data_IF_315105268814
#
_entry.id   IF_315105268814
#
_cell.length_a   1.000
_cell.length_b   1.000
_cell.length_c   1.000
_cell.angle_alpha   90.00
_cell.angle_beta   90.00
_cell.angle_gamma   90.00
#
_symmetry.space_group_name_H-M   'P 1'
#
loop_
_entity.id
_entity.type
_entity.pdbx_description
1 polymer ?
#
# COMPACT_ATOMS: atom_id res chain seq x y z
N UNK A 1 -22.17 6.83 14.43
CA UNK A 1 -21.72 5.55 14.80
C UNK A 1 -21.90 4.63 14.28
N UNK A 2 -20.65 3.87 13.39
CA UNK A 2 -19.15 3.74 13.32
C UNK A 2 -19.12 3.64 11.80
N UNK A 3 -18.28 4.08 11.02
CA UNK A 3 -18.63 4.04 9.45
C UNK A 3 -16.97 3.84 8.63
N UNK A 4 -16.38 2.46 9.19
CA UNK A 4 -16.16 2.03 8.11
C UNK A 4 -15.61 0.43 8.50
N UNK A 5 -17.20 -0.31 8.17
CA UNK A 5 -17.47 -1.25 7.35
C UNK A 5 -18.13 -0.24 5.70
N UNK A 6 -18.01 -0.93 4.72
CA UNK A 6 -18.63 -0.69 3.78
C UNK A 6 -19.97 -0.75 3.64
N UNK A 7 -20.72 -0.28 4.50
CA UNK A 7 -22.27 -1.11 4.82
C UNK A 7 -22.90 -0.17 3.33
N UNK A 8 -23.22 -1.21 2.67
CA UNK A 8 -24.21 -1.13 1.62
C UNK A 8 -25.68 -1.21 2.62
N UNK A 9 -26.31 -0.38 3.15
CA UNK A 9 -27.58 -0.33 3.48
C UNK A 9 -28.15 -0.29 2.79
N UNK A 10 -28.04 -0.54 0.98
CA UNK A 10 -28.87 -1.04 -0.27
C UNK A 10 -29.20 -1.76 -0.77
N UNK A 11 -28.44 -2.92 0.05
CA UNK A 11 -28.52 -4.27 -0.50
C UNK A 11 -29.84 -4.86 0.33
N UNK A 12 -31.12 -4.65 -0.20
CA UNK A 12 -32.15 -5.59 0.41
C UNK A 12 -31.81 -7.56 0.52
N UNK A 13 -31.60 -8.16 1.31
CA UNK A 13 -31.01 -9.42 0.72
C UNK A 13 -31.27 -10.11 -0.03
N UNK A 14 -30.51 -10.74 -0.76
CA UNK A 14 -31.20 -11.65 -2.10
C UNK A 14 -32.25 -12.46 -1.75
N UNK A 15 -33.36 -12.45 -1.65
CA UNK A 15 -34.39 -12.63 -0.99
C UNK A 15 -34.72 -14.43 -1.42
N UNK A 16 -33.25 -14.68 -2.35
CA UNK A 16 -33.20 -16.53 -2.37
C UNK A 16 -32.06 -16.59 -2.24
N UNK A 17 -30.90 -16.29 -1.20
CA UNK A 17 -29.94 -17.66 -0.81
C UNK A 17 -30.81 -18.80 -1.17
N UNK A 18 -30.84 -19.61 -2.44
CA UNK A 18 -30.93 -20.56 -2.60
C UNK A 18 -29.36 -21.10 -2.10
N UNK A 19 -29.97 -22.20 -0.90
CA UNK A 19 -28.49 -23.08 -0.27
C UNK A 19 -28.56 -24.01 -1.34
N UNK A 20 -27.42 -23.99 -2.13
CA UNK A 20 -26.49 -24.73 -2.76
C UNK A 20 -25.45 -25.04 -2.34
N UNK A 21 -24.94 -26.27 -1.38
CA UNK A 21 -23.77 -26.43 -1.46
C UNK A 21 -22.62 -25.82 -1.24
N UNK A 22 -21.75 -26.16 -0.37
CA UNK A 22 -20.31 -25.44 0.53
C UNK A 22 -20.26 -23.76 0.90
N UNK A 23 -21.23 -23.26 0.93
CA UNK A 23 -20.87 -21.71 1.66
C UNK A 23 -21.21 -21.60 2.76
N UNK A 24 -20.46 -22.02 3.48
CA UNK A 24 -20.06 -21.83 5.18
C UNK A 24 -19.78 -20.02 5.45
N UNK A 25 -19.06 -19.75 5.10
CA UNK A 25 -18.28 -18.40 4.79
C UNK A 25 -19.58 -17.56 5.17
N UNK A 26 -20.61 -17.29 4.39
CA UNK A 26 -21.63 -16.09 4.54
C UNK A 26 -23.01 -16.14 5.66
N UNK A 27 -22.91 -17.71 6.57
CA UNK A 27 -24.40 -17.15 7.11
C UNK A 27 -23.73 -17.67 8.56
N UNK A 28 -22.57 -17.25 8.88
CA UNK A 28 -21.98 -17.47 10.73
C UNK A 28 -20.96 -16.64 10.54
N UNK A 29 -20.94 -16.63 12.04
CA UNK A 29 -19.52 -15.66 12.14
C UNK A 29 -18.34 -16.68 12.77
N UNK A 30 -17.37 -16.45 11.93
CA UNK A 30 -15.94 -17.45 11.84
C UNK A 30 -15.29 -17.26 13.11
N UNK A 31 -15.67 -16.46 14.33
CA UNK A 31 -14.95 -15.95 15.28
C UNK A 31 -15.49 -16.70 16.58
N UNK A 32 -16.79 -16.43 16.74
CA UNK A 32 -17.55 -16.87 17.85
C UNK A 32 -18.45 -18.50 17.00
N UNK A 33 -18.41 -18.73 15.73
CA UNK A 33 -18.85 -19.98 14.79
C UNK A 33 -20.42 -19.88 15.09
N UNK A 34 -21.03 -18.58 15.79
CA UNK A 34 -22.45 -19.01 15.48
C UNK A 34 -23.35 -18.25 14.31
N UNK A 35 -24.47 -18.41 14.24
CA UNK A 35 -24.88 -18.00 13.13
C UNK A 35 -25.48 -16.41 12.79
N UNK A 36 -25.96 -16.47 11.49
CA UNK A 36 -26.31 -15.06 11.63
C UNK A 36 -27.51 -14.77 11.98
N UNK A 37 -28.45 -14.22 12.75
CA UNK A 37 -29.63 -13.89 13.11
C UNK A 37 -30.60 -12.75 11.83
N UNK A 38 -31.62 -13.06 11.76
CA UNK A 38 -32.20 -11.90 10.53
C UNK A 38 -32.42 -10.70 11.23
N UNK A 39 -32.60 -10.71 12.92
CA UNK A 39 -32.57 -9.88 13.87
C UNK A 39 -31.07 -8.60 14.36
N UNK A 40 -30.22 -9.54 13.87
CA UNK A 40 -28.79 -9.26 13.90
C UNK A 40 -28.26 -8.61 12.78
N UNK A 41 -28.94 -8.93 11.30
CA UNK A 41 -28.58 -8.06 10.26
C UNK A 41 -29.12 -6.61 10.44
N UNK A 42 -30.84 -6.73 10.63
CA UNK A 42 -31.54 -5.63 10.79
C UNK A 42 -30.74 -4.69 12.29
N UNK A 43 -30.67 -5.04 12.72
CA UNK A 43 -30.08 -4.13 14.29
C UNK A 43 -28.12 -3.56 13.85
N UNK A 44 -27.63 -4.06 12.93
CA UNK A 44 -26.26 -3.82 12.25
C UNK A 44 -25.25 -4.21 12.91
N UNK A 45 -25.47 -5.33 14.17
CA UNK A 45 -24.81 -6.33 14.80
C UNK A 45 -23.40 -7.11 13.91
N UNK A 46 -23.88 -6.91 12.77
CA UNK A 46 -22.65 -7.33 11.39
C UNK A 46 -22.38 -6.77 10.82
N UNK A 47 -21.08 -6.82 10.49
CA UNK A 47 -19.95 -6.43 9.38
C UNK A 47 -19.52 -6.94 8.66
N UNK A 48 -19.00 -6.51 7.69
CA UNK A 48 -18.61 -7.12 6.47
C UNK A 48 -16.81 -6.23 6.09
N UNK A 49 -15.93 -6.97 6.27
CA UNK A 49 -14.74 -6.09 6.68
C UNK A 49 -13.99 -5.96 4.73
N UNK A 50 -13.31 -5.07 4.74
CA UNK A 50 -12.91 -4.32 3.39
C UNK A 50 -12.16 -5.84 2.70
N UNK A 51 -12.35 -7.10 2.94
CA UNK A 51 -11.73 -7.94 1.96
C UNK A 51 -12.86 -9.28 1.66
N UNK A 52 -14.27 -8.67 2.33
CA UNK A 52 -15.62 -9.07 2.10
C UNK A 52 -16.32 -9.96 3.06
N UNK A 53 -15.54 -10.60 3.76
CA UNK A 53 -16.13 -11.28 4.82
C UNK A 53 -16.59 -10.73 6.08
N UNK A 54 -17.79 -11.56 6.61
CA UNK A 54 -18.81 -11.13 7.54
C UNK A 54 -18.12 -11.61 8.64
N UNK A 55 -18.45 -10.73 10.07
CA UNK A 55 -18.47 -11.51 11.41
C UNK A 55 -19.73 -10.59 11.92
N UNK A 56 -19.67 -10.61 13.42
CA UNK A 56 -20.18 -10.05 14.71
C UNK A 56 -19.53 -9.07 15.10
N UNK A 57 -19.84 -7.46 14.72
CA UNK A 57 -19.19 -6.60 14.92
C UNK A 57 -18.11 -6.55 16.08
N UNK A 58 -19.04 -6.93 17.32
CA UNK A 58 -18.28 -7.14 18.88
C UNK A 58 -17.13 -8.35 18.70
N UNK A 59 -17.20 -9.44 17.78
CA UNK A 59 -16.26 -10.48 17.65
C UNK A 59 -15.16 -10.07 16.43
N UNK A 60 -15.43 -8.98 15.65
CA UNK A 60 -14.32 -8.50 14.58
C UNK A 60 -13.17 -7.56 16.14
N UNK A 61 -14.13 -6.77 16.54
CA UNK A 61 -13.64 -5.57 16.99
C UNK A 61 -12.61 -6.03 18.09
N UNK A 62 -12.95 -7.32 18.68
CA UNK A 62 -12.37 -8.09 20.08
C UNK A 62 -10.96 -8.69 18.84
N UNK A 63 -11.20 -8.85 17.97
CA UNK A 63 -9.97 -9.58 17.27
C UNK A 63 -8.77 -8.40 16.86
N UNK A 64 -9.87 -7.62 16.12
CA UNK A 64 -8.89 -6.59 15.85
C UNK A 64 -7.76 -5.82 16.93
N UNK A 65 -8.17 -5.83 18.09
CA UNK A 65 -6.52 -5.63 19.42
C UNK A 65 -5.70 -6.22 19.32
N UNK A 66 -5.67 -7.45 18.97
CA UNK A 66 -4.50 -8.36 19.01
C UNK A 66 -4.13 -8.61 17.38
N UNK A 67 -4.92 -8.63 16.63
CA UNK A 67 -4.61 -9.11 15.27
C UNK A 67 -5.23 -8.41 14.23
N UNK A 68 -4.51 -7.31 13.60
CA UNK A 68 -4.31 -6.52 12.33
C UNK A 68 -5.00 -7.23 10.52
N UNK A 69 -5.13 -8.34 10.88
CA UNK A 69 -5.91 -9.22 9.78
C UNK A 69 -6.92 -9.69 9.77
N UNK A 70 -7.75 -10.09 8.67
CA UNK A 70 -9.28 -10.62 8.55
C UNK A 70 -8.76 -12.25 9.20
N UNK A 71 -9.50 -12.78 10.22
CA UNK A 71 -9.57 -14.23 10.62
C UNK A 71 -9.63 -15.19 9.24
N UNK A 72 -10.33 -15.14 8.47
CA UNK A 72 -10.93 -15.94 7.29
C UNK A 72 -9.42 -15.82 6.10
N UNK A 73 -9.53 -14.66 5.57
CA UNK A 73 -8.27 -14.56 4.55
C UNK A 73 -6.87 -13.89 4.84
N UNK A 74 -6.50 -14.06 6.24
CA UNK A 74 -5.80 -13.12 6.65
C UNK A 74 -5.03 -11.58 5.78
N UNK A 75 -5.44 -11.12 5.17
CA UNK A 75 -5.71 -9.87 4.94
C UNK A 75 -6.19 -8.70 5.47
N UNK A 76 -5.08 -7.89 5.40
CA UNK A 76 -4.84 -7.10 6.67
C UNK A 76 -6.21 -5.73 6.70
N UNK A 77 -6.57 -5.45 7.91
CA UNK A 77 -7.72 -4.92 8.12
C UNK A 77 -7.81 -3.54 8.55
N UNK A 78 -6.39 -2.97 9.38
CA UNK A 78 -6.13 -1.43 9.28
C UNK A 78 -5.19 -1.43 8.40
N UNK A 79 -5.09 -0.13 7.70
CA UNK A 79 -3.99 0.10 6.35
C UNK A 79 -3.95 1.84 7.01
N UNK A 80 -1.98 1.73 7.21
CA UNK A 80 -1.49 3.15 7.27
C UNK A 80 -0.86 2.77 5.87
N UNK A 81 -0.56 3.96 5.30
CA UNK A 81 0.28 3.94 3.91
C UNK A 81 1.89 3.99 4.26
N UNK A 82 2.62 4.93 5.45
CA UNK A 82 3.32 4.99 5.91
C UNK A 82 3.68 4.80 7.46
N UNK A 83 4.10 4.69 7.75
CA UNK A 83 4.88 4.70 9.49
C UNK A 83 5.97 5.05 10.02
N UNK A 84 6.03 6.10 11.22
CA UNK A 84 7.49 6.39 11.66
C UNK A 84 7.05 6.91 12.88
N UNK A 85 8.06 6.88 13.39
CA UNK A 85 8.17 7.08 14.84
C UNK A 85 8.47 8.51 15.41
N UNK A 86 7.74 9.10 16.31
CA UNK A 86 8.07 10.29 16.82
C UNK A 86 9.35 10.75 17.13
N UNK A 87 9.75 11.82 16.92
CA UNK A 87 11.32 11.73 16.85
C UNK A 87 11.84 11.90 18.69
N UNK A 88 12.99 11.55 19.48
CA UNK A 88 13.08 11.26 20.42
C UNK A 88 13.08 12.52 21.09
N UNK A 89 14.30 13.34 20.65
CA UNK A 89 14.28 14.86 20.85
C UNK A 89 13.81 15.71 20.27
N UNK A 90 13.49 17.24 20.50
CA UNK A 90 12.79 18.35 19.63
C UNK A 90 14.08 18.36 18.19
N UNK A 91 12.98 19.05 17.32
CA UNK A 91 13.72 18.63 16.23
C UNK A 91 14.07 20.19 15.82
N UNK A 92 15.64 20.55 15.82
CA UNK A 92 16.15 22.38 15.32
C UNK A 92 15.28 22.17 13.58
N UNK A 93 15.74 23.38 13.28
CA UNK A 93 14.87 23.46 11.77
C UNK A 93 15.04 22.65 10.46
N UNK A 94 16.43 22.11 10.76
CA UNK A 94 17.20 21.82 9.35
C UNK A 94 16.24 20.50 9.09
N UNK A 95 17.13 19.35 10.56
CA UNK A 95 16.31 18.09 11.10
C UNK A 95 14.74 17.68 10.84
N UNK A 96 13.88 19.06 11.22
CA UNK A 96 12.54 19.31 10.62
C UNK A 96 12.17 19.14 8.94
N UNK A 97 13.03 19.78 8.33
CA UNK A 97 12.47 20.15 7.09
C UNK A 97 13.03 18.38 6.63
N UNK A 98 14.06 17.32 6.42
CA UNK A 98 14.44 16.60 6.25
C UNK A 98 13.22 15.16 6.73
N UNK A 99 12.69 15.48 7.82
CA UNK A 99 11.63 14.67 8.36
C UNK A 99 10.54 14.73 7.88
N UNK A 100 9.94 15.76 7.67
CA UNK A 100 8.14 16.06 6.61
C UNK A 100 8.97 15.45 5.34
N UNK A 101 10.19 16.09 4.62
CA UNK A 101 10.76 15.90 3.41
C UNK A 101 10.89 14.45 3.48
N UNK A 102 10.87 13.51 3.79
CA UNK A 102 11.07 12.21 3.76
C UNK A 102 9.90 11.35 3.92
N UNK A 103 8.60 11.81 4.68
CA UNK A 103 7.56 11.72 5.76
C UNK A 103 6.76 11.83 3.68
N UNK A 104 7.09 12.76 3.36
CA UNK A 104 6.18 13.68 1.89
C UNK A 104 6.58 12.52 0.74
N UNK A 105 8.09 12.43 1.04
CA UNK A 105 8.61 11.34 -0.39
C UNK A 105 7.99 10.12 -0.04
N UNK A 106 7.58 9.34 1.32
CA UNK A 106 7.13 7.73 1.17
C UNK A 106 5.53 8.57 0.75
N UNK A 107 4.93 9.40 1.17
CA UNK A 107 3.71 9.82 -0.25
C UNK A 107 3.79 10.11 -0.81
N UNK A 108 4.29 10.88 -1.14
CA UNK A 108 4.48 10.84 -2.59
C UNK A 108 5.35 10.18 -3.88
N UNK A 109 6.09 9.25 -3.15
CA UNK A 109 6.53 8.16 -4.09
C UNK A 109 4.96 7.13 -3.66
N UNK A 110 4.07 7.00 -2.80
CA UNK A 110 3.10 6.81 -2.80
C UNK A 110 1.39 7.76 -3.88
N UNK A 111 2.19 8.76 -3.91
CA UNK A 111 0.84 9.11 -4.52
C UNK A 111 1.62 10.08 -6.43
N UNK A 112 3.00 10.12 -7.13
CA UNK A 112 3.17 10.47 -7.87
C UNK A 112 1.96 10.80 -9.47
N UNK A 113 1.85 11.94 -9.28
CA UNK A 113 1.10 12.91 -10.42
C UNK A 113 2.12 12.99 -11.24
N UNK A 114 2.10 12.80 -12.51
CA UNK A 114 3.14 13.24 -13.76
C UNK A 114 1.93 14.24 -14.45
N UNK A 115 2.14 15.50 -15.31
CA UNK A 115 2.09 16.66 -15.24
C UNK A 115 1.14 16.09 -16.61
N UNK A 116 1.61 15.16 -17.16
CA UNK A 116 0.65 14.73 -18.45
C UNK A 116 -0.44 14.43 -17.76
N UNK A 117 -1.93 15.19 -18.64
CA UNK A 117 -2.95 14.48 -18.53
C UNK A 117 -2.97 13.05 -18.51
N UNK A 118 -3.57 12.29 -17.82
CA UNK A 118 -3.71 10.67 -18.35
C UNK A 118 -4.96 10.76 -18.83
N UNK A 119 -5.12 10.52 -20.44
CA UNK A 119 -6.10 10.33 -20.95
C UNK A 119 -6.50 8.72 -20.75
N UNK A 120 -7.29 9.03 -19.36
CA UNK A 120 -8.20 7.83 -18.57
C UNK A 120 -8.83 7.16 -19.80
N UNK A 121 -8.59 5.88 -20.50
CA UNK A 121 -8.85 5.65 -21.90
C UNK A 121 -7.44 5.02 -22.42
N UNK A 122 -6.51 5.55 -22.22
CA UNK A 122 -5.57 5.29 -23.25
C UNK A 122 -4.23 3.97 -22.69
N UNK A 123 -3.67 4.67 -21.55
CA UNK A 123 -2.93 4.24 -21.10
C UNK A 123 -3.05 2.94 -20.39
N UNK A 124 -4.22 2.66 -19.78
CA UNK A 124 -4.12 1.34 -19.15
C UNK A 124 -4.63 0.21 -19.87
N UNK A 125 -4.79 0.41 -21.17
CA UNK A 125 -4.74 -0.56 -22.32
C UNK A 125 -4.07 -1.50 -22.70
N UNK A 126 -2.61 -1.21 -22.30
CA UNK A 126 -1.40 -1.73 -21.73
C UNK A 126 -1.35 -2.78 -20.44
N UNK A 127 -2.31 -2.62 -19.71
CA UNK A 127 -2.02 -3.23 -18.32
C UNK A 127 -2.87 -4.14 -18.46
N UNK A 128 -2.77 -5.45 -19.18
CA UNK A 128 -3.55 -6.72 -19.37
C UNK A 128 -2.92 -7.77 -19.02
N UNK A 129 -3.63 -8.65 -18.81
CA UNK A 129 -3.40 -10.52 -18.38
C UNK A 129 -2.09 -10.48 -19.41
N UNK A 130 -2.49 -10.16 -20.97
CA UNK A 130 -1.41 -10.70 -22.11
C UNK A 130 -0.36 -9.80 -21.93
N UNK A 131 -0.58 -8.85 -21.80
CA UNK A 131 0.77 -8.03 -21.75
C UNK A 131 1.52 -8.66 -20.30
N UNK A 132 1.21 -8.58 -19.39
CA UNK A 132 1.93 -9.40 -17.78
C UNK A 132 2.38 -10.80 -18.74
N UNK A 133 2.00 -11.55 -19.30
CA UNK A 133 2.16 -13.23 -19.55
C UNK A 133 3.27 -13.28 -20.47
N UNK A 134 3.07 -11.70 -21.43
CA UNK A 134 4.52 -11.67 -22.38
C UNK A 134 5.57 -10.91 -21.37
N UNK A 135 5.74 -10.43 -20.82
CA UNK A 135 6.63 -9.54 -19.94
C UNK A 135 7.26 -10.89 -19.40
N UNK A 136 6.41 -11.97 -18.74
CA UNK A 136 7.43 -12.53 -17.74
C UNK A 136 7.68 -13.56 -18.40
N UNK A 137 6.83 -13.87 -19.56
CA UNK A 137 8.03 -14.85 -20.60
C UNK A 137 9.28 -14.39 -21.08
N UNK A 138 9.32 -13.32 -21.57
CA UNK A 138 10.31 -12.41 -21.82
C UNK A 138 11.44 -12.58 -20.88
N UNK A 139 11.48 -12.38 -19.43
CA UNK A 139 12.23 -12.37 -18.50
C UNK A 139 12.89 -13.79 -18.39
N UNK A 140 11.66 -15.33 -18.39
CA UNK A 140 12.34 -16.03 -18.19
C UNK A 140 13.09 -16.85 -19.11
N UNK A 141 12.95 -16.24 -21.02
CA UNK A 141 13.33 -16.95 -21.46
C UNK A 141 14.82 -16.49 -21.42
N UNK A 142 14.72 -14.94 -21.32
CA UNK A 142 16.23 -14.27 -21.35
C UNK A 142 16.92 -14.91 -20.22
N UNK A 143 16.44 -15.00 -18.86
CA UNK A 143 17.11 -15.48 -17.85
C UNK A 143 17.34 -17.16 -17.61
N UNK A 144 16.93 -17.82 -18.74
CA UNK A 144 17.08 -19.55 -19.12
C UNK A 144 18.30 -19.13 -20.27
N UNK A 145 18.23 -18.31 -21.28
CA UNK A 145 19.04 -18.11 -22.35
C UNK A 145 20.24 -17.64 -21.81
N UNK A 146 20.33 -16.61 -20.68
CA UNK A 146 21.76 -16.34 -20.12
C UNK A 146 22.37 -17.33 -19.35
N UNK A 147 21.14 -18.39 -18.93
CA UNK A 147 22.20 -19.62 -18.05
C UNK A 147 22.75 -20.44 -19.05
N UNK A 148 22.11 -20.89 -20.20
CA UNK A 148 22.47 -21.70 -20.86
C UNK A 148 23.64 -21.64 -21.47
N UNK A 149 23.79 -20.06 -21.69
CA UNK A 149 25.09 -19.32 -22.19
C UNK A 149 26.07 -19.54 -21.20
N UNK A 150 26.43 -19.55 -19.57
CA UNK A 150 27.42 -19.95 -18.78
C UNK A 150 27.57 -21.26 -18.96
N UNK A 151 26.68 -22.04 -19.32
CA UNK A 151 27.37 -23.49 -19.76
C UNK A 151 27.95 -23.89 -20.57
N UNK A 152 28.16 -22.71 -21.60
CA UNK A 152 29.03 -22.66 -23.46
C UNK A 152 30.44 -22.42 -22.93
N UNK A 153 31.05 -21.26 -21.96
CA UNK A 153 31.59 -20.75 -21.56
C UNK A 153 32.80 -21.30 -20.58
N UNK A 154 32.45 -22.94 -19.89
CA UNK A 154 32.99 -23.33 -19.12
C UNK A 154 34.44 -24.45 -19.68
N UNK A 155 35.30 -23.93 -20.19
CA UNK A 155 36.74 -24.57 -20.06
C UNK A 155 37.60 -23.50 -19.03
N UNK A 156 36.91 -22.44 -18.17
CA UNK A 156 37.74 -21.91 -16.85
C UNK A 156 36.79 -22.08 -15.60
N UNK A 157 37.49 -22.40 -14.66
CA UNK A 157 36.78 -22.67 -13.41
C UNK A 157 36.30 -21.76 -12.40
N UNK A 158 36.51 -20.31 -12.72
CA UNK A 158 36.27 -19.24 -11.68
C UNK A 158 34.72 -18.62 -12.89
N UNK A 159 33.85 -18.10 -12.05
CA UNK A 159 32.98 -16.58 -11.93
C UNK A 159 31.76 -16.77 -11.22
N UNK A 160 30.83 -18.06 -11.67
CA UNK A 160 29.29 -18.15 -10.38
C UNK A 160 29.31 -19.37 -10.03
N UNK A 161 28.96 -19.60 -9.03
CA UNK A 161 28.89 -20.85 -8.22
C UNK A 161 27.05 -21.05 -8.36
N UNK A 162 26.76 -21.33 -9.78
CA UNK A 162 25.06 -21.64 -9.68
C UNK A 162 25.36 -22.59 -9.39
N UNK A 163 24.51 -23.53 -8.13
CA UNK A 163 24.44 -24.90 -7.38
C UNK A 163 23.35 -25.51 -7.73
N UNK A 164 23.14 -25.88 -8.99
CA UNK A 164 21.64 -27.00 -9.40
C UNK A 164 20.81 -25.75 -9.84
N UNK A 165 19.29 -26.67 -10.63
CA UNK A 165 18.40 -25.84 -10.90
C UNK A 165 17.40 -25.23 -10.65
N UNK A 166 17.75 -24.97 -9.08
CA UNK A 166 16.62 -24.65 -8.38
C UNK A 166 16.42 -23.14 -9.08
N UNK A 167 16.91 -22.09 -9.46
CA UNK A 167 16.96 -20.85 -10.37
C UNK A 167 15.69 -21.21 -11.51
N UNK A 168 16.42 -22.17 -12.58
CA UNK A 168 15.84 -22.36 -13.18
C UNK A 168 14.38 -23.31 -13.00
N UNK A 169 14.59 -23.50 -12.19
CA UNK A 169 12.81 -24.42 -11.11
C UNK A 169 11.95 -23.14 -10.91
N UNK A 170 12.66 -22.14 -10.45
CA UNK A 170 11.52 -21.21 -10.20
C UNK A 170 11.21 -20.10 -11.29
N UNK A 171 11.91 -20.20 -12.03
CA UNK A 171 11.88 -19.04 -13.11
C UNK A 171 10.80 -20.02 -14.11
N UNK A 172 10.86 -21.28 -14.76
CA UNK A 172 9.70 -22.02 -15.56
C UNK A 172 8.82 -22.18 -14.26
N UNK A 173 8.75 -22.58 -12.84
CA UNK A 173 7.38 -22.63 -11.88
C UNK A 173 6.68 -20.84 -12.32
N UNK A 174 7.15 -20.02 -11.91
CA UNK A 174 6.60 -18.90 -11.89
C UNK A 174 6.19 -18.20 -13.33
N UNK A 175 6.74 -18.90 -14.59
CA UNK A 175 6.22 -18.61 -15.94
C UNK A 175 4.88 -19.74 -16.08
N UNK A 176 5.12 -21.02 -15.67
CA UNK A 176 3.82 -21.82 -16.06
C UNK A 176 2.78 -21.48 -15.89
N UNK A 177 2.80 -20.79 -14.34
CA UNK A 177 1.57 -20.09 -13.67
C UNK A 177 1.53 -18.72 -14.17
N UNK A 178 1.80 -17.92 -14.19
CA UNK A 178 1.67 -17.09 -15.03
C UNK A 178 0.82 -17.23 -16.46
N UNK A 179 1.19 -18.23 -17.29
CA UNK A 179 0.76 -18.30 -18.04
C UNK A 179 -0.29 -19.06 -18.32
N UNK A 180 -0.86 -20.33 -17.17
CA UNK A 180 -1.67 -20.68 -17.11
C UNK A 180 -2.80 -19.98 -16.30
N UNK A 181 -2.71 -18.84 -15.89
CA UNK A 181 -3.55 -17.99 -15.36
C UNK A 181 -5.01 -17.40 -16.40
N UNK A 182 -6.16 -17.73 -15.34
CA UNK A 182 -7.29 -17.62 -15.95
C UNK A 182 -7.95 -16.66 -17.24
N UNK A 183 -8.80 -16.33 -17.85
CA UNK A 183 -8.64 -14.79 -18.78
C UNK A 183 -10.43 -15.57 -18.77
N UNK A 184 -11.02 -14.62 -18.21
CA UNK A 184 -12.13 -14.51 -17.83
C UNK A 184 -12.45 -13.31 -18.81
N UNK A 185 -11.94 -12.53 -19.01
CA UNK A 185 -11.58 -11.39 -20.12
C UNK A 185 -10.73 -10.44 -19.53
N UNK A 186 -9.27 -10.68 -21.15
CA UNK A 186 -8.06 -10.28 -21.29
C UNK A 186 -8.21 -8.54 -20.95
N UNK A 187 -9.37 -7.98 -21.62
CA UNK A 187 -9.40 -6.94 -21.11
C UNK A 187 -9.88 -6.15 -19.47
N UNK A 188 -10.40 -7.33 -18.83
CA UNK A 188 -10.62 -6.82 -17.16
C UNK A 188 -9.24 -6.43 -16.30
N UNK A 189 -9.42 -5.28 -16.17
CA UNK A 189 -8.72 -4.50 -15.27
C UNK A 189 -8.27 -5.25 -13.95
N UNK A 190 -9.11 -5.68 -13.80
CA UNK A 190 -9.17 -6.65 -12.14
C UNK A 190 -8.19 -7.74 -12.13
N UNK A 191 -8.41 -8.39 -13.11
CA UNK A 191 -7.95 -9.83 -13.46
C UNK A 191 -6.57 -9.53 -13.68
N UNK A 192 -5.85 -8.77 -14.72
CA UNK A 192 -4.56 -7.85 -14.83
C UNK A 192 -3.94 -7.86 -13.27
N UNK A 193 -4.89 -6.81 -12.23
CA UNK A 193 -3.96 -6.52 -11.25
C UNK A 193 -4.00 -7.57 -10.21
N UNK A 194 -4.67 -8.67 -10.04
CA UNK A 194 -4.60 -9.56 -9.79
C UNK A 194 -3.74 -10.50 -9.56
N UNK A 195 -3.42 -10.62 -11.40
CA UNK A 195 -2.01 -11.64 -11.88
C UNK A 195 -0.63 -10.98 -11.36
N UNK A 196 -0.80 -9.45 -11.71
CA UNK A 196 0.52 -8.47 -11.29
C UNK A 196 0.72 -8.82 -9.01
N UNK A 197 -0.66 -8.77 -8.80
CA UNK A 197 -0.35 -9.02 -7.14
C UNK A 197 0.40 -10.13 -7.00
N UNK A 198 -0.38 -11.23 -8.06
CA UNK A 198 0.24 -13.05 -7.63
C UNK A 198 1.67 -12.85 -8.16
N UNK A 199 1.85 -12.30 -9.44
CA UNK A 199 3.48 -12.00 -9.56
C UNK A 199 4.52 -11.47 -8.11
N UNK A 200 4.06 -10.61 -7.91
CA UNK A 200 4.91 -9.63 -6.79
C UNK A 200 4.75 -10.47 -5.88
N UNK A 201 3.64 -11.01 -5.32
CA UNK A 201 3.87 -12.03 -3.75
C UNK A 201 5.17 -13.52 -4.03
N UNK A 202 5.18 -13.88 -5.35
CA UNK A 202 5.95 -14.65 -5.52
C UNK A 202 7.41 -14.41 -5.42
N UNK A 203 7.60 -13.22 -6.00
CA UNK A 203 9.37 -12.97 -6.87
C UNK A 203 9.82 -11.83 -5.02
N UNK A 204 8.92 -11.75 -4.15
CA UNK A 204 9.05 -11.21 -3.39
C UNK A 204 10.26 -12.06 -2.04
N UNK A 205 10.01 -13.53 -2.20
CA UNK A 205 11.17 -14.00 -1.25
C UNK A 205 12.11 -15.41 -2.57
N UNK A 206 12.19 -14.43 -3.43
CA UNK A 206 13.14 -15.04 -4.56
C UNK A 206 14.59 -14.57 -4.32
N UNK A 207 15.89 -14.72 -4.85
CA UNK A 207 16.94 -14.36 -4.53
C UNK A 207 16.87 -12.75 -5.15
N UNK A 208 17.98 -11.84 -4.80
CA UNK A 208 17.65 -10.42 -5.20
C UNK A 208 19.01 -9.79 -5.83
N UNK A 209 20.16 -10.86 -5.79
CA UNK A 209 20.96 -10.63 -6.45
C UNK A 209 21.34 -10.30 -7.91
N UNK A 210 22.23 -9.52 -8.69
CA UNK A 210 22.78 -8.67 -9.50
C UNK A 210 22.27 -10.02 -10.78
N UNK A 211 22.17 -11.31 -11.13
CA UNK A 211 22.10 -11.97 -12.07
C UNK A 211 20.67 -12.90 -11.66
N UNK A 212 20.03 -13.07 -10.46
CA UNK A 212 19.29 -13.39 -9.76
C UNK A 212 18.27 -13.49 -10.93
N UNK A 213 16.92 -14.15 -11.15
CA UNK A 213 15.86 -14.26 -11.67
C UNK A 213 14.72 -13.48 -11.94
N UNK A 214 14.72 -12.50 -10.59
CA UNK A 214 14.46 -11.16 -10.18
C UNK A 214 14.87 -9.97 -10.73
N UNK A 215 16.20 -10.49 -10.73
CA UNK A 215 16.43 -8.99 -11.83
C UNK A 215 16.35 -8.66 -13.44
N UNK A 216 16.26 -10.03 -13.47
CA UNK A 216 15.36 -9.99 -15.31
C UNK A 216 14.03 -9.68 -15.01
N UNK A 217 13.13 -9.96 -14.16
CA UNK A 217 11.67 -9.53 -14.11
C UNK A 217 11.89 -8.19 -13.81
N UNK A 218 12.72 -7.38 -13.25
CA UNK A 218 13.00 -6.07 -12.86
C UNK A 218 13.12 -5.42 -14.04
N UNK A 219 14.04 -5.81 -15.16
CA UNK A 219 14.52 -5.14 -16.32
C UNK A 219 13.23 -5.24 -17.33
N UNK A 220 12.79 -6.56 -17.07
CA UNK A 220 11.56 -6.42 -17.92
C UNK A 220 10.41 -5.92 -17.84
N UNK A 221 9.38 -5.25 -16.37
CA UNK A 221 9.05 -4.72 -16.42
C UNK A 221 9.31 -3.10 -16.55
N UNK A 222 10.78 -2.62 -16.38
CA UNK A 222 11.62 -1.81 -16.70
C UNK A 222 10.95 -1.32 -17.95
N UNK A 223 11.32 -2.04 -19.08
CA UNK A 223 11.93 -1.50 -20.64
C UNK A 223 10.48 -2.42 -21.52
N UNK A 224 9.81 -3.20 -20.94
CA UNK A 224 8.87 -4.03 -21.35
C UNK A 224 7.18 -3.83 -21.28
N UNK A 225 7.04 -3.31 -19.97
CA UNK A 225 5.54 -2.60 -19.67
C UNK A 225 5.76 -1.46 -19.13
N UNK A 226 5.35 -0.56 -20.08
CA UNK A 226 5.50 0.64 -19.60
C UNK A 226 4.64 1.88 -18.75
N UNK A 227 3.74 0.95 -18.39
CA UNK A 227 2.76 1.01 -17.39
C UNK A 227 2.89 1.20 -15.98
N UNK A 228 4.52 0.56 -15.75
CA UNK A 228 5.35 0.19 -14.42
C UNK A 228 6.50 0.60 -14.65
N UNK A 229 7.39 0.67 -15.59
CA UNK A 229 8.75 0.61 -15.87
C UNK A 229 8.92 2.35 -16.11
N UNK A 230 7.93 3.18 -16.21
CA UNK A 230 7.95 4.77 -15.96
C UNK A 230 8.49 5.44 -14.68
N UNK A 231 7.91 4.46 -13.58
CA UNK A 231 7.83 4.68 -12.17
C UNK A 231 9.33 3.83 -11.67
N UNK A 232 9.94 3.36 -12.48
CA UNK A 232 10.82 2.56 -11.84
C UNK A 232 12.32 3.82 -12.24
N UNK A 233 13.43 3.69 -11.65
CA UNK A 233 14.72 4.61 -11.89
C UNK A 233 15.38 3.74 -13.00
N UNK A 234 15.99 4.73 -13.70
CA UNK A 234 16.81 4.21 -14.87
C UNK A 234 17.86 3.87 -14.77
N UNK A 235 18.42 2.87 -13.85
CA UNK A 235 19.12 2.01 -13.75
C UNK A 235 19.38 0.78 -14.22
N UNK A 236 20.50 0.32 -14.29
CA UNK A 236 20.57 -1.21 -14.72
C UNK A 236 20.25 -2.00 -13.65
N UNK A 237 19.48 -3.01 -13.40
CA UNK A 237 19.20 -3.84 -12.46
C UNK A 237 20.40 -4.92 -12.22
N UNK A 238 21.39 -5.15 -13.11
CA UNK A 238 22.31 -6.37 -13.08
C UNK A 238 23.81 -5.34 -12.66
N UNK A 239 23.65 -4.15 -12.12
CA UNK A 239 25.04 -3.38 -11.67
C UNK A 239 24.79 -3.95 -10.04
N UNK A 240 26.21 -4.35 -9.69
CA UNK A 240 26.29 -4.46 -8.22
C UNK A 240 26.36 -3.11 -7.08
N UNK A 241 26.71 -1.66 -7.94
CA UNK A 241 26.40 -0.82 -7.32
C UNK A 241 25.44 -0.61 -5.98
N UNK A 242 25.65 -0.39 -4.83
CA UNK A 242 25.26 0.14 -3.44
C UNK A 242 23.45 0.33 -3.39
N UNK A 243 23.34 1.49 -4.25
CA UNK A 243 22.02 1.77 -4.66
C UNK A 243 21.45 1.67 -5.45
N UNK A 244 21.64 0.31 -6.31
CA UNK A 244 21.09 -0.31 -7.19
C UNK A 244 20.84 -1.54 -6.05
N UNK A 245 21.88 -1.65 -5.74
CA UNK A 245 21.54 -2.84 -4.79
C UNK A 245 19.78 -3.23 -3.65
N UNK A 246 19.96 -1.58 -2.71
CA UNK A 246 19.40 -1.43 -2.20
C UNK A 246 17.88 -1.12 -3.09
N UNK A 247 18.00 -0.53 -3.93
CA UNK A 247 16.62 -0.34 -5.45
C UNK A 247 15.64 -1.60 -5.19
N UNK A 248 16.65 -2.36 -5.54
CA UNK A 248 15.84 -4.07 -6.63
C UNK A 248 15.27 -4.43 -4.59
N UNK A 249 16.04 -4.58 -3.66
CA UNK A 249 15.25 -4.94 -2.67
C UNK A 249 13.71 -4.15 -2.10
N UNK A 250 13.69 -3.02 -2.09
CA UNK A 250 12.61 -1.59 -2.08
C UNK A 250 11.49 -2.58 -3.04
N UNK A 251 12.29 -2.57 -4.71
CA UNK A 251 10.69 -2.87 -5.62
C UNK A 251 10.26 -4.09 -5.60
N UNK A 252 11.27 -5.48 -4.71
CA UNK A 252 10.24 -6.50 -4.63
C UNK A 252 9.58 -6.65 -2.93
N UNK A 253 10.20 -5.63 -2.25
CA UNK A 253 9.54 -5.95 -0.49
C UNK A 253 8.08 -5.15 -0.59
N UNK A 254 7.52 -4.41 -1.20
CA UNK A 254 6.41 -3.36 -1.49
C UNK A 254 6.25 -2.40 -2.63
N UNK A 255 6.98 -1.66 -3.34
CA UNK A 255 7.53 -1.10 -4.09
C UNK A 255 6.61 -1.31 -5.48
N UNK A 256 6.69 -2.37 -6.25
CA UNK A 256 5.60 -3.02 -6.93
C UNK A 256 4.44 -3.11 -7.31
N UNK A 257 3.72 -3.47 -5.98
CA UNK A 257 2.62 -3.30 -5.85
C UNK A 257 1.74 -2.17 -5.90
N UNK A 258 2.88 -1.22 -5.39
CA UNK A 258 2.56 -0.24 -5.16
C UNK A 258 2.43 1.16 -6.19
N UNK A 259 3.51 1.31 -6.97
CA UNK A 259 3.27 1.53 -8.13
C UNK A 259 1.85 1.09 -9.08
N UNK A 260 1.51 -0.08 -8.88
CA UNK A 260 0.26 -0.45 -9.01
C UNK A 260 -1.01 0.06 -8.64
N UNK A 261 -0.86 0.50 -7.63
CA UNK A 261 -1.34 1.42 -6.33
C UNK A 261 -1.66 2.88 -6.44
N UNK A 262 -0.76 3.64 -7.12
CA UNK A 262 -0.32 4.54 -7.94
C UNK A 262 -1.57 5.07 -9.37
N UNK A 263 -1.88 4.00 -9.75
CA UNK A 263 -2.69 4.27 -11.17
C UNK A 263 -4.10 3.99 -10.89
N UNK A 264 -4.52 3.37 -9.88
CA UNK A 264 -6.04 3.23 -9.77
C UNK A 264 -6.07 4.24 -8.77
N UNK A 265 -5.76 4.81 -8.34
CA UNK A 265 -6.54 5.76 -6.92
C UNK A 265 -6.40 7.60 -7.41
N UNK A 266 -5.98 7.50 -8.54
CA UNK A 266 -6.53 8.67 -9.59
C UNK A 266 -7.01 10.45 -8.85
N UNK A 267 -6.12 10.47 -8.02
CA UNK A 267 -6.58 11.75 -7.31
C UNK A 267 -4.96 13.08 -7.69
N UNK A 268 -5.47 13.66 -8.26
CA UNK A 268 -4.68 15.16 -8.50
C UNK A 268 -4.51 15.99 -7.57
N UNK A 269 -3.33 15.72 -6.76
CA UNK A 269 -2.48 16.89 -6.29
C UNK A 269 -1.55 17.82 -6.93
N UNK A 270 -1.93 18.96 -6.91
CA UNK A 270 -1.47 19.77 -8.12
C UNK A 270 0.50 20.27 -7.70
N UNK A 271 1.18 20.02 -9.00
CA UNK A 271 2.43 19.81 -8.34
C UNK A 271 3.15 21.22 -7.79
N UNK A 272 2.24 22.59 -7.96
CA UNK A 272 2.74 23.56 -7.63
C UNK A 272 1.56 24.31 -6.81
N UNK A 273 1.99 24.83 -5.74
CA UNK A 273 1.02 25.05 -4.65
C UNK A 273 0.32 24.60 -3.52
N UNK A 274 1.14 24.93 -2.25
CA UNK A 274 0.89 24.48 -1.24
C UNK A 274 0.00 22.67 -0.85
N UNK A 275 0.90 22.36 -0.12
CA UNK A 275 0.54 20.96 0.26
C UNK A 275 -0.32 20.84 1.87
N UNK A 276 -1.17 20.09 2.21
CA UNK A 276 -1.75 20.50 3.47
C UNK A 276 -2.18 18.81 4.27
N UNK A 277 -1.35 18.98 4.97
CA UNK A 277 -1.97 17.82 6.16
C UNK A 277 -3.05 18.01 7.34
N UNK A 278 -3.47 17.11 7.70
CA UNK A 278 -4.23 17.12 9.05
C UNK A 278 -4.14 16.36 10.04
N UNK A 279 -3.53 16.98 10.88
CA UNK A 279 -2.93 16.00 11.83
C UNK A 279 -4.02 15.85 13.03
N UNK A 280 -4.49 14.49 13.53
CA UNK A 280 -5.25 13.92 14.45
C UNK A 280 -5.00 13.38 15.37
N UNK A 281 -5.12 13.46 16.83
CA UNK A 281 -4.71 13.05 18.13
C UNK A 281 -5.30 12.84 19.21
N UNK A 282 -4.67 12.33 20.22
CA UNK A 282 -5.00 12.53 21.30
C UNK A 282 -4.32 13.98 21.84
N UNK A 283 -5.05 14.19 22.77
CA UNK A 283 -4.39 15.90 23.29
C UNK A 283 -2.79 15.73 23.82
N UNK A 284 -2.57 14.42 24.55
CA UNK A 284 -1.34 14.25 25.13
C UNK A 284 -0.30 14.07 24.13
N UNK A 285 -0.90 13.29 23.04
CA UNK A 285 -0.46 12.42 21.66
C UNK A 285 0.54 14.22 20.92
N UNK A 286 -0.51 14.60 20.74
CA UNK A 286 -0.49 15.94 19.91
C UNK A 286 0.36 16.72 20.74
N UNK A 287 0.25 17.04 21.94
CA UNK A 287 1.40 17.97 22.78
C UNK A 287 2.86 17.13 22.62
N UNK A 288 3.06 16.28 22.38
CA UNK A 288 3.94 15.36 22.19
C UNK A 288 4.61 15.84 20.77
N UNK A 289 3.83 15.63 19.95
CA UNK A 289 4.27 15.92 18.59
C UNK A 289 4.54 17.15 18.22
N UNK A 290 3.96 18.22 18.79
CA UNK A 290 4.13 19.53 18.72
C UNK A 290 5.35 20.03 19.01
N UNK A 291 5.17 19.48 20.45
CA UNK A 291 6.77 20.40 21.24
C UNK A 291 8.02 19.06 20.61
N UNK A 292 8.46 18.24 20.12
CA UNK A 292 9.05 17.62 18.97
C UNK A 292 9.36 18.12 17.98
N UNK A 293 8.21 18.27 17.00
CA UNK A 293 8.49 18.66 16.19
C UNK A 293 8.75 19.94 15.70
N UNK A 294 7.98 20.85 16.28
CA UNK A 294 8.14 22.49 16.37
C UNK A 294 7.91 22.65 17.77
N UNK A 295 9.56 22.63 18.28
CA UNK A 295 9.56 23.26 19.86
C UNK A 295 9.21 24.65 20.17
N UNK A 296 9.73 26.14 19.22
CA UNK A 296 9.88 27.08 18.86
C UNK A 296 8.29 27.67 19.08
N UNK A 297 7.21 26.34 18.52
CA UNK A 297 6.21 27.27 18.74
C UNK A 297 5.14 27.58 19.83
N UNK A 298 4.55 28.63 19.88
CA UNK A 298 3.21 28.75 21.49
C UNK A 298 2.91 27.28 21.31
N UNK A 299 2.56 26.57 22.39
CA UNK A 299 1.85 25.61 22.58
C UNK A 299 0.34 25.44 22.66
N UNK A 300 -0.39 26.56 22.54
CA UNK A 300 -1.18 27.17 23.45
C UNK A 300 -2.44 27.73 22.73
N UNK A 301 -2.37 28.54 21.50
CA UNK A 301 -3.13 29.22 20.61
C UNK A 301 -3.58 28.31 19.38
N UNK A 302 -2.54 28.30 18.32
CA UNK A 302 -2.82 27.21 16.95
C UNK A 302 -1.99 26.42 16.46
N UNK A 303 -2.15 25.40 16.67
CA UNK A 303 -1.77 23.88 15.99
C UNK A 303 -1.61 24.09 14.33
N UNK A 304 -0.85 25.41 13.79
CA UNK A 304 -1.03 25.62 12.14
C UNK A 304 0.33 25.92 12.38
N UNK A 305 1.37 24.93 11.46
CA UNK A 305 2.83 25.82 10.81
C UNK A 305 3.03 25.56 9.54
N UNK A 306 3.59 26.29 8.89
CA UNK A 306 4.21 26.71 7.44
C UNK A 306 5.64 26.43 7.52
N UNK A 307 5.82 24.99 6.72
CA UNK A 307 7.17 24.42 6.52
C UNK A 307 7.32 24.64 4.39
N UNK A 308 8.54 25.24 4.53
CA UNK A 308 8.79 25.74 3.37
C UNK A 308 9.88 24.77 3.20
N UNK A 309 9.61 23.95 2.03
CA UNK A 309 10.25 22.36 1.23
C UNK A 309 11.28 22.96 0.68
N UNK A 310 12.46 22.55 -0.21
CA UNK A 310 13.19 22.34 -1.86
C UNK A 310 13.47 21.19 -1.75
N UNK A 311 12.98 20.70 -3.04
CA UNK A 311 13.39 19.67 -4.15
C UNK A 311 14.03 19.78 -4.92
N UNK A 312 14.93 19.47 -5.78
CA UNK A 312 15.89 19.47 -6.85
C UNK A 312 15.52 20.18 -7.99
N UNK A 313 14.72 20.24 -7.87
CA UNK A 313 13.47 21.57 -9.08
C UNK A 313 12.00 21.70 -8.78
N UNK A 314 11.80 21.70 -7.32
CA UNK A 314 10.28 22.36 -6.97
C UNK A 314 10.39 23.26 -5.84
N UNK A 315 9.95 24.40 -5.45
CA UNK A 315 9.66 24.56 -4.29
C UNK A 315 7.91 24.34 -4.02
N UNK A 316 7.99 23.83 -2.78
CA UNK A 316 6.74 23.21 -1.79
C UNK A 316 6.39 24.35 -0.45
N UNK A 317 5.38 24.55 0.05
CA UNK A 317 4.80 25.04 0.88
C UNK A 317 3.95 23.84 1.69
N UNK A 318 4.12 23.69 3.16
CA UNK A 318 3.44 22.23 3.97
C UNK A 318 2.90 22.85 4.63
N UNK A 319 1.42 22.94 4.85
CA UNK A 319 0.86 23.72 6.09
C UNK A 319 0.60 22.15 6.89
N UNK A 320 0.62 22.53 8.09
CA UNK A 320 0.22 21.47 8.99
C UNK A 320 -0.52 22.08 9.80
N UNK A 321 -2.24 21.42 9.82
CA UNK A 321 -3.05 21.94 10.45
C UNK A 321 -3.43 20.64 11.82
N UNK A 322 -3.47 20.78 12.97
CA UNK A 322 -3.25 19.85 14.52
C UNK A 322 -5.37 20.05 14.77
N UNK A 323 -5.58 18.94 14.84
CA UNK A 323 -7.47 19.52 15.44
C UNK A 323 -7.23 18.42 16.79
N UNK A 324 -7.33 19.16 18.22
CA UNK A 324 -7.00 18.74 19.24
C UNK A 324 -8.46 17.92 19.40
N UNK A 325 -8.48 16.84 20.19
CA UNK A 325 -9.69 15.80 20.45
C UNK A 325 -9.41 16.01 22.33
N UNK A 326 -10.61 16.57 22.81
CA UNK A 326 -10.83 16.43 24.16
C UNK A 326 -11.48 15.49 24.65
N UNK A 327 -12.17 14.70 23.93
CA UNK A 327 -12.62 13.85 24.57
C UNK A 327 -13.15 12.45 23.55
N UNK A 328 -12.90 11.32 23.88
CA UNK A 328 -13.20 10.19 22.74
C UNK A 328 -14.86 9.92 22.65
N UNK A 329 -15.47 10.71 23.13
CA UNK A 329 -17.19 10.57 22.81
C UNK A 329 -17.64 11.62 22.04
N UNK A 330 -18.22 10.63 20.74
CA UNK A 330 -19.37 11.69 19.92
C UNK A 330 -18.91 12.60 19.09
N UNK A 331 -17.70 12.81 18.69
CA UNK A 331 -17.57 13.98 17.77
C UNK A 331 -16.95 13.14 16.79
N UNK A 332 -17.26 12.97 15.06
CA UNK A 332 -16.87 12.93 13.70
C UNK A 332 -15.75 13.60 13.59
N UNK A 333 -14.81 13.54 12.75
CA UNK A 333 -13.56 14.36 12.50
C UNK A 333 -13.86 14.41 11.05
N UNK A 334 -14.22 15.77 10.64
CA UNK A 334 -14.42 15.80 9.11
C UNK A 334 -13.26 16.30 8.80
N UNK A 335 -13.27 15.67 7.57
CA UNK A 335 -11.51 16.36 6.29
C UNK A 335 -12.02 17.27 5.41
N UNK A 336 -11.37 18.42 5.14
CA UNK A 336 -11.67 19.36 4.08
C UNK A 336 -11.38 18.86 3.11
N UNK A 337 -11.84 18.87 2.17
CA UNK A 337 -11.31 18.77 0.50
C UNK A 337 -10.13 19.11 0.49
N UNK A 338 -9.23 20.25 0.61
CA UNK A 338 -7.91 21.23 0.60
C UNK A 338 -7.02 19.65 1.35
N UNK A 339 -7.34 19.09 2.32
CA UNK A 339 -6.35 17.54 2.96
C UNK A 339 -5.81 16.83 1.81
N UNK A 340 -4.57 16.98 1.84
CA UNK A 340 -3.73 15.88 0.80
C UNK A 340 -3.44 14.79 1.40
N UNK A 341 -3.20 14.77 2.62
CA UNK A 341 -2.78 13.14 3.81
C UNK A 341 -3.04 13.83 5.27
N UNK A 342 -3.40 12.52 5.52
CA UNK A 342 -3.64 12.59 7.26
C UNK A 342 -2.18 12.32 7.94
N UNK A 343 -1.99 12.78 8.67
CA UNK A 343 -0.99 12.38 10.02
C UNK A 343 -1.88 11.82 11.55
N UNK A 344 -2.13 10.46 11.92
CA UNK A 344 -2.23 10.12 12.90
C UNK A 344 -1.70 10.13 14.43
N UNK A 345 -1.38 10.39 15.39
CA UNK A 345 -0.60 10.43 15.77
C UNK A 345 -1.09 9.78 17.44
N UNK A 346 -0.29 8.42 17.31
CA UNK A 346 -1.08 7.45 18.18
C UNK A 346 -0.18 7.04 19.29
N UNK A 347 -0.49 6.44 20.26
CA UNK A 347 0.50 5.82 21.56
C UNK A 347 0.26 4.48 21.68
N UNK A 348 -0.91 3.99 20.68
CA UNK A 348 -1.02 2.03 20.69
C UNK A 348 -2.22 1.96 19.66
N UNK A 349 -1.86 1.00 19.03
CA UNK A 349 -3.09 0.39 17.94
C UNK A 349 -4.16 0.64 18.83
N UNK A 350 -5.02 0.26 19.83
CA UNK A 350 -6.11 0.88 19.99
C UNK A 350 -6.38 2.50 20.18
N UNK A 351 -5.62 3.10 20.20
CA UNK A 351 -5.51 4.71 19.83
C UNK A 351 -5.92 5.29 18.49
N UNK A 352 -4.72 4.59 17.72
CA UNK A 352 -5.45 4.82 16.35
C UNK A 352 -6.62 4.15 15.91
N UNK A 353 -7.08 3.33 15.95
CA UNK A 353 -8.46 2.47 15.83
C UNK A 353 -9.67 3.43 16.10
N UNK A 354 -9.44 3.98 17.64
CA UNK A 354 -10.55 5.02 17.91
C UNK A 354 -10.28 6.29 17.12
N UNK A 355 -9.45 6.65 16.61
CA UNK A 355 -9.20 7.80 15.86
C UNK A 355 -9.72 7.65 14.45
N UNK A 356 -9.06 6.46 13.78
CA UNK A 356 -9.78 5.96 12.35
C UNK A 356 -11.47 6.10 12.35
N UNK A 357 -11.42 5.16 13.30
CA UNK A 357 -12.86 5.28 13.48
C UNK A 357 -13.87 6.74 13.47
N UNK A 358 -13.23 7.81 14.21
CA UNK A 358 -14.33 9.31 14.20
C UNK A 358 -13.81 9.71 12.79
N UNK A 359 -12.81 9.12 12.57
CA UNK A 359 -12.37 10.49 10.76
C UNK A 359 -13.68 9.63 10.03
N UNK A 360 -14.47 8.52 9.53
CA UNK A 360 -15.24 8.10 8.98
C UNK A 360 -14.19 8.75 7.52
N UNK A 361 -15.43 8.41 6.22
CA UNK A 361 -14.68 8.00 5.08
C UNK A 361 -13.60 8.63 4.20
N UNK A 362 -12.52 8.25 4.21
CA UNK A 362 -11.43 9.06 4.32
C UNK A 362 -10.99 9.42 2.74
N UNK A 363 -11.93 8.33 1.61
CA UNK A 363 -11.88 8.46 0.54
C UNK A 363 -10.74 8.20 -0.35
N UNK A 364 -9.62 7.49 0.25
CA UNK A 364 -8.16 7.19 -0.15
C UNK A 364 -7.79 8.34 -0.03
N UNK A 365 -7.61 9.46 0.95
CA UNK A 365 -6.60 10.27 1.54
C UNK A 365 -5.61 9.21 2.31
N UNK A 366 -4.42 9.85 1.51
CA UNK A 366 -3.11 9.07 2.36
C UNK A 366 -2.77 9.01 3.92
N UNK A 367 -2.98 8.11 4.87
CA UNK A 367 -2.37 7.88 5.85
C UNK A 367 -1.46 7.68 6.24
N UNK A 368 -0.29 8.55 7.36
CA UNK A 368 0.68 8.39 8.00
C UNK A 368 0.46 8.00 9.28
N UNK A 369 1.22 7.06 9.96
CA UNK A 369 0.90 6.63 11.38
C UNK A 369 2.15 7.28 11.92
N UNK A 370 1.89 8.17 12.85
CA UNK A 370 3.08 8.42 13.78
C UNK A 370 3.05 7.99 14.90
N UNK A 371 3.75 6.82 15.16
CA UNK A 371 3.90 6.11 16.81
C UNK A 371 4.70 7.49 18.08
N UNK A 372 3.66 7.77 18.61
CA UNK A 372 4.55 8.48 20.01
C UNK A 372 5.35 6.98 21.13
N UNK A 373 6.60 7.42 21.24
CA UNK A 373 7.37 6.57 21.55
C UNK A 373 6.48 6.95 23.71
#
# INVERSE_FOLDING_TARGET
>A
MLSYVTLNNSQTPPQNLKLSGNDNDKTSCSICLDNFTFSEFNNSKICITTCGHFYHKNCIEQWLKSNHTCPLCKKELLKWDYEVELPVNPMDQNSRKVWFRDLIRAIELDHIITDDEPEIGKEFGTFTVANLKIVINNATQNYLTWRKGIFRVRNINHLFNHWGDKGINRANNLNNKVQAWGNNNDHDLHDAISLFKYICKEIKYFPCSEHSYTTFILNAFKRDFKSIGKHMNSVNYFSQEPNVSEERKNLLSSKLEFILRLKMNGRKIKKSGQLRAKIVGEEINLSSFWKKCFPESPVYSEYHQNISLSNRNNFFHFHVIGEKLRCLIDERISIEPQVNFLIIVANSYDDYYRLYEKIGNLNNIPIVLVKVQ
#
